data_IF_959006374394
#
_entry.id   IF_959006374394
#
_cell.length_a   1.000
_cell.length_b   1.000
_cell.length_c   1.000
_cell.angle_alpha   90.00
_cell.angle_beta   90.00
_cell.angle_gamma   90.00
#
_symmetry.space_group_name_H-M   'P 1'
#
loop_
_entity.id
_entity.type
_entity.pdbx_description
1 polymer ?
#
# COMPACT_ATOMS: atom_id res chain seq x y z
N UNK A 1 -7.06 -14.78 9.55
CA UNK A 1 -5.68 -14.94 8.82
C UNK A 1 -5.92 -13.21 8.91
N UNK A 2 -4.46 -12.49 9.17
CA UNK A 2 -4.58 -11.23 9.78
C UNK A 2 -3.78 -10.48 8.73
N UNK A 3 -3.91 -9.35 7.92
CA UNK A 3 -3.37 -9.09 7.58
C UNK A 3 -3.51 -7.15 7.05
N UNK A 4 -2.52 -6.97 6.63
CA UNK A 4 -1.92 -5.24 6.55
C UNK A 4 -2.20 -4.63 5.31
N UNK A 5 -3.22 -3.90 4.61
CA UNK A 5 -3.26 -2.58 4.37
C UNK A 5 -3.11 -1.56 4.25
N UNK A 6 -2.03 -1.06 3.78
CA UNK A 6 -1.51 0.22 3.73
C UNK A 6 -1.94 1.75 2.80
N UNK A 7 -2.43 2.88 2.78
CA UNK A 7 -2.32 3.92 1.52
C UNK A 7 -1.27 4.99 1.46
N UNK A 8 -0.38 5.06 1.11
CA UNK A 8 0.53 5.90 1.00
C UNK A 8 1.30 6.30 1.85
N UNK A 9 2.08 5.22 2.53
CA UNK A 9 2.97 5.06 4.06
C UNK A 9 3.93 5.89 3.61
N UNK A 10 4.52 6.42 4.20
CA UNK A 10 5.97 7.54 4.27
C UNK A 10 6.47 7.60 5.59
N UNK A 11 7.32 8.49 5.63
CA UNK A 11 7.67 8.53 7.63
C UNK A 11 7.29 10.30 7.73
N UNK A 12 6.11 10.18 8.07
CA UNK A 12 5.59 11.49 8.37
C UNK A 12 5.27 11.68 10.06
N UNK A 13 6.12 10.75 10.45
CA UNK A 13 5.96 11.04 12.13
C UNK A 13 7.44 11.96 12.67
N UNK A 14 7.57 12.71 13.82
CA UNK A 14 8.75 12.96 14.47
C UNK A 14 9.56 12.35 14.45
N UNK A 15 10.08 11.49 14.79
CA UNK A 15 10.99 10.06 14.32
C UNK A 15 10.77 9.85 12.82
N UNK A 16 12.02 10.02 11.93
CA UNK A 16 12.29 9.80 10.68
C UNK A 16 12.14 8.72 10.00
N UNK A 17 12.33 7.30 10.66
CA UNK A 17 12.28 6.27 10.42
C UNK A 17 11.67 5.13 11.33
N UNK A 18 10.36 6.05 12.03
CA UNK A 18 9.59 5.77 12.92
C UNK A 18 8.53 4.14 12.58
N UNK A 19 8.06 4.89 11.15
CA UNK A 19 7.45 3.82 10.61
C UNK A 19 7.67 2.42 10.03
N UNK A 20 9.03 2.58 9.32
CA UNK A 20 9.77 1.30 9.00
C UNK A 20 10.20 0.97 10.05
N UNK A 21 10.82 1.29 11.45
CA UNK A 21 10.95 0.65 12.33
C UNK A 21 9.92 -0.40 12.68
N UNK A 22 8.61 0.68 12.80
CA UNK A 22 7.20 -0.74 13.06
C UNK A 22 7.30 -1.76 12.10
N UNK A 23 7.42 -1.43 10.83
CA UNK A 23 7.07 -2.34 9.70
C UNK A 23 8.14 -3.47 9.89
N UNK A 24 9.21 -3.39 10.40
CA UNK A 24 10.12 -4.02 10.62
C UNK A 24 9.23 -5.60 11.33
N UNK A 25 8.92 -5.38 12.31
CA UNK A 25 7.67 -5.84 13.35
C UNK A 25 6.67 -6.79 12.70
N UNK A 26 6.43 -6.69 11.41
CA UNK A 26 4.82 -6.97 10.87
C UNK A 26 5.45 -8.27 10.16
N UNK A 27 5.11 -9.41 10.64
CA UNK A 27 5.14 -10.73 9.97
C UNK A 27 4.12 -11.37 9.03
N UNK A 28 2.41 -10.61 9.24
CA UNK A 28 1.82 -10.98 8.58
C UNK A 28 1.87 -10.67 7.29
N UNK A 29 0.62 -10.87 5.93
CA UNK A 29 0.98 -10.69 4.63
C UNK A 29 0.13 -8.89 4.41
N UNK A 30 0.86 -8.15 3.63
CA UNK A 30 1.28 -7.05 3.72
C UNK A 30 1.20 -6.41 1.96
N UNK A 31 -0.11 -6.04 1.68
CA UNK A 31 -0.51 -4.89 0.89
C UNK A 31 -0.39 -3.29 0.82
N UNK A 32 0.38 -2.81 -0.06
CA UNK A 32 0.63 -1.05 -0.04
C UNK A 32 0.46 -0.84 -1.78
N UNK A 33 -0.70 0.56 -1.44
CA UNK A 33 -0.95 0.89 -2.57
C UNK A 33 -0.60 2.54 -2.42
N UNK A 34 -0.22 3.12 -3.19
CA UNK A 34 -0.02 4.63 -3.33
C UNK A 34 -0.40 5.45 -4.64
N UNK A 35 -0.58 7.07 -4.58
CA UNK A 35 -0.38 7.39 -6.01
C UNK A 35 0.75 7.37 -6.94
N UNK A 36 0.35 7.06 -7.93
CA UNK A 36 1.69 7.36 -8.89
C UNK A 36 2.87 8.10 -9.31
N UNK A 37 2.93 9.00 -7.98
CA UNK A 37 3.76 10.07 -8.44
C UNK A 37 4.90 9.36 -7.76
N UNK A 38 6.32 9.51 -8.14
CA UNK A 38 7.40 8.95 -8.01
C UNK A 38 8.10 8.82 -6.43
N UNK A 39 7.86 10.20 -5.76
CA UNK A 39 8.28 10.11 -4.54
C UNK A 39 7.23 9.40 -3.63
N UNK A 40 5.90 9.33 -3.56
CA UNK A 40 5.32 7.82 -2.82
C UNK A 40 5.37 6.80 -3.00
N UNK A 41 5.84 6.51 -4.60
CA UNK A 41 6.39 5.06 -4.77
C UNK A 41 7.43 4.86 -4.03
N UNK A 42 8.75 5.68 -3.89
CA UNK A 42 9.74 5.44 -3.19
C UNK A 42 10.03 5.28 -1.82
N UNK A 43 8.54 6.06 -1.36
CA UNK A 43 8.11 6.18 0.27
C UNK A 43 8.23 4.28 0.44
N UNK A 44 6.42 4.20 -0.07
CA UNK A 44 5.73 2.94 -0.01
C UNK A 44 7.23 1.86 -0.11
N UNK A 45 7.75 1.76 -0.96
CA UNK A 45 9.06 1.05 -1.22
C UNK A 45 10.07 0.89 -0.22
N UNK A 46 10.08 1.77 0.40
CA UNK A 46 10.77 1.68 1.11
C UNK A 46 10.51 1.26 2.88
N UNK A 47 9.13 1.25 3.17
CA UNK A 47 8.30 1.09 4.16
C UNK A 47 8.42 -1.05 3.76
N UNK A 48 7.89 -1.07 2.57
CA UNK A 48 7.35 -2.37 2.41
C UNK A 48 8.82 -3.38 1.91
N UNK A 49 10.00 -3.00 1.79
CA UNK A 49 11.25 -3.21 1.94
C UNK A 49 11.71 -3.83 3.48
N UNK A 50 11.46 -3.02 4.33
CA UNK A 50 11.81 -3.61 6.08
C UNK A 50 10.62 -4.06 6.89
N UNK A 51 9.36 -4.68 5.67
CA UNK A 51 8.58 -5.85 6.33
C UNK A 51 9.20 -7.35 6.11
N UNK A 52 9.01 -8.05 7.31
CA UNK A 52 9.73 -9.11 7.32
C UNK A 52 8.68 -10.00 6.58
N UNK A 53 7.39 -10.08 6.81
CA UNK A 53 6.65 -11.06 5.84
C UNK A 53 6.90 -11.45 4.45
N UNK A 54 7.11 -12.37 4.10
CA UNK A 54 7.41 -12.86 2.45
C UNK A 54 6.47 -12.81 1.34
N UNK A 55 5.04 -12.72 2.17
CA UNK A 55 4.06 -12.23 1.19
C UNK A 55 3.77 -10.24 1.01
N UNK A 56 4.70 -10.19 0.96
CA UNK A 56 4.74 -8.34 0.64
C UNK A 56 4.82 -7.92 -0.86
N UNK A 57 3.39 -7.47 -0.93
CA UNK A 57 3.11 -6.54 -2.50
C UNK A 57 2.69 -4.68 -2.30
N UNK A 58 3.47 -4.44 -3.44
CA UNK A 58 3.72 -3.16 -3.52
C UNK A 58 2.62 -2.90 -5.39
N UNK A 59 1.28 -2.21 -4.98
CA UNK A 59 1.01 -1.97 -6.07
C UNK A 59 1.69 -0.37 -6.82
N UNK A 60 1.80 -0.59 -8.64
CA UNK A 60 2.79 0.06 -9.31
C UNK A 60 2.11 0.58 -10.77
N UNK A 61 0.86 1.43 -10.35
CA UNK A 61 -0.19 1.79 -11.23
C UNK A 61 0.05 2.83 -12.11
N UNK A 62 -0.08 2.70 -13.12
CA UNK A 62 0.44 3.46 -14.29
C UNK A 62 -0.61 4.79 -14.39
N UNK A 63 -1.61 4.72 -13.60
CA UNK A 63 -2.78 5.56 -13.71
C UNK A 63 -2.58 6.95 -13.24
N UNK A 64 -3.31 7.73 -13.15
CA UNK A 64 -3.24 9.14 -12.16
C UNK A 64 -3.73 8.77 -11.05
N UNK A 65 -3.39 8.95 -10.06
CA UNK A 65 -3.86 8.33 -8.39
C UNK A 65 -3.74 9.32 -7.68
N UNK A 66 -4.57 9.61 -6.56
CA UNK A 66 -4.71 10.77 -5.58
C UNK A 66 -4.43 10.01 -4.27
N UNK A 67 -3.39 11.00 -3.11
CA UNK A 67 -3.13 10.13 -2.38
C UNK A 67 -3.89 9.44 -1.22
N UNK A 68 -3.06 8.74 -0.60
CA UNK A 68 -4.18 8.01 0.42
C UNK A 68 -5.08 7.01 0.02
N UNK A 69 -6.29 6.25 0.95
CA UNK A 69 -6.99 5.65 0.63
C UNK A 69 -8.40 6.39 -0.53
N UNK A 70 -8.11 7.41 -0.37
CA UNK A 70 -8.77 8.41 -1.78
C UNK A 70 -8.37 7.87 -3.03
N UNK A 71 -7.28 7.12 -3.22
CA UNK A 71 -7.18 6.50 -4.13
C UNK A 71 -8.24 5.44 -4.21
N UNK A 72 -9.22 4.78 -3.81
CA UNK A 72 -10.17 3.91 -3.52
C UNK A 72 -11.31 4.51 -3.83
N UNK A 73 -11.32 5.84 -4.26
CA UNK A 73 -12.79 6.51 -4.19
C UNK A 73 -12.81 6.97 -5.59
N UNK A 74 -14.58 6.92 -6.22
CA UNK A 74 -14.66 7.59 -7.67
C UNK A 74 -14.67 8.88 -7.69
N UNK A 75 -15.06 9.43 -6.64
CA UNK A 75 -15.34 11.24 -6.40
C UNK A 75 -13.44 11.66 -6.42
N UNK A 76 -12.60 10.89 -6.26
CA UNK A 76 -11.28 11.47 -5.90
C UNK A 76 -10.49 11.32 -6.77
N UNK A 77 -10.80 9.71 -7.41
CA UNK A 77 -9.75 9.41 -8.29
C UNK A 77 -10.59 8.80 -9.20
N UNK A 78 -11.16 9.40 -10.37
CA UNK A 78 -12.47 9.13 -11.02
C UNK A 78 -11.68 8.15 -12.23
N UNK A 79 -10.74 7.89 -12.33
CA UNK A 79 -9.82 7.52 -13.65
C UNK A 79 -8.92 6.17 -13.09
N UNK A 80 -8.68 6.01 -11.98
CA UNK A 80 -7.85 5.32 -11.16
C UNK A 80 -8.72 4.42 -10.08
N UNK A 81 -9.93 4.65 -9.38
CA UNK A 81 -10.79 4.16 -8.28
C UNK A 81 -10.78 2.44 -8.50
N UNK A 82 -11.24 2.04 -9.75
CA UNK A 82 -11.44 1.09 -9.58
C UNK A 82 -10.27 -0.08 -10.38
N UNK A 83 -9.18 0.28 -10.57
CA UNK A 83 -8.11 -0.55 -10.60
C UNK A 83 -7.26 -0.43 -9.66
N UNK A 84 -7.53 0.25 -8.63
CA UNK A 84 -7.14 -0.07 -7.11
C UNK A 84 -7.68 -0.64 -6.74
N UNK A 85 -8.81 -0.47 -6.50
CA UNK A 85 -10.30 -1.70 -5.85
C UNK A 85 -9.82 -3.48 -6.45
N UNK A 86 -9.45 -3.11 -7.74
CA UNK A 86 -9.30 -4.89 -7.92
C UNK A 86 -8.38 -5.00 -7.73
N UNK A 87 -6.78 -4.40 -7.54
CA UNK A 87 -5.39 -4.80 -7.34
C UNK A 87 -5.68 -4.99 -5.62
N UNK A 88 -6.58 -5.00 -4.36
CA UNK A 88 -6.72 -4.92 -3.52
C UNK A 88 -7.18 -5.89 -3.27
N UNK A 89 -8.61 -6.08 -3.82
CA UNK A 89 -9.19 -7.65 -3.70
C UNK A 89 -7.92 -8.52 -4.28
N UNK A 90 -7.72 -8.53 -5.85
CA UNK A 90 -7.22 -9.57 -6.41
C UNK A 90 -5.66 -9.83 -5.30
N UNK A 91 -5.53 -8.97 -4.18
CA UNK A 91 -4.66 -8.96 -2.75
C UNK A 91 -5.23 -10.50 -2.12
N UNK A 92 -6.09 -9.30 -1.52
CA UNK A 92 -7.11 -10.13 -0.43
C UNK A 92 -7.08 -11.94 -0.84
N UNK A 93 -8.25 -12.24 -2.41
CA UNK A 93 -8.40 -13.39 -2.76
C UNK A 93 -7.42 -14.21 -2.47
N UNK A 94 -5.84 -14.19 -2.28
CA UNK A 94 -4.98 -14.93 -2.10
C UNK A 94 -4.87 -15.67 -0.56
N UNK A 95 -5.66 -15.37 0.07
CA UNK A 95 -5.51 -15.81 1.63
C UNK A 95 -7.15 -15.19 2.12
N UNK A 96 -8.28 -15.57 1.43
CA UNK A 96 -9.43 -15.82 1.50
C UNK A 96 -9.82 -17.09 0.82
N UNK A 97 -11.10 -18.20 1.46
CA UNK A 97 -11.13 -19.28 1.11
C UNK A 97 -12.42 -18.38 -0.55
N UNK A 98 -12.68 -19.62 -0.99
CA UNK A 98 -13.39 -19.50 -2.22
C UNK A 98 -14.65 -19.88 -1.71
#
# INVERSE_FOLDING_TARGET
>A
MNGVVAFSPGEYLGNKTAVRDAARKVEVPVYIDQASGADEIRQSAAILQAVKSADKQQLLSRLKSTHGSSTLRADANPAGAEAHWMAVLKFLKRFTPA
#
